data_IF_479816099018
#
_entry.id   IF_479816099018
#
_cell.length_a   1.000
_cell.length_b   1.000
_cell.length_c   1.000
_cell.angle_alpha   90.00
_cell.angle_beta   90.00
_cell.angle_gamma   90.00
#
_symmetry.space_group_name_H-M   'P 1'
#
loop_
_entity.id
_entity.type
_entity.pdbx_description
1 polymer ?
#
# COMPACT_ATOMS: atom_id res chain seq x y z
N UNK A 1 -8.11 16.27 40.97
CA UNK A 1 -8.27 17.19 39.66
C UNK A 1 -7.37 17.27 39.11
N UNK A 2 -7.51 16.95 37.64
CA UNK A 2 -6.48 17.10 36.79
C UNK A 2 -6.41 18.60 35.86
N UNK A 3 -5.70 19.68 36.02
CA UNK A 3 -5.41 20.83 35.92
C UNK A 3 -6.00 20.96 34.60
N UNK A 4 -7.05 22.08 34.43
CA UNK A 4 -7.80 21.97 33.55
C UNK A 4 -6.24 22.84 32.53
N UNK A 5 -5.33 22.45 31.33
CA UNK A 5 -4.67 23.78 30.85
C UNK A 5 -5.42 24.63 29.67
N UNK A 6 -5.33 25.56 30.27
CA UNK A 6 -5.47 27.22 29.47
C UNK A 6 -5.07 27.22 28.31
N UNK A 7 -5.10 26.32 27.06
CA UNK A 7 -4.37 26.77 25.99
C UNK A 7 -4.74 28.39 25.38
N UNK A 8 -3.52 28.97 25.03
CA UNK A 8 -3.30 30.63 24.93
C UNK A 8 -3.21 30.57 23.59
N UNK A 9 -4.34 31.12 22.64
CA UNK A 9 -3.90 31.14 21.20
C UNK A 9 -3.20 32.23 20.72
N UNK A 10 -2.06 32.93 20.26
CA UNK A 10 -2.11 33.88 19.57
C UNK A 10 -3.07 35.16 19.38
N UNK A 11 -2.77 36.52 19.74
CA UNK A 11 -4.14 37.57 19.45
C UNK A 11 -3.86 38.07 17.67
N UNK A 12 -1.93 37.67 17.67
CA UNK A 12 -1.78 38.51 16.28
C UNK A 12 -1.55 37.25 15.16
N UNK A 13 -2.10 36.99 14.00
CA UNK A 13 -2.18 36.04 13.21
C UNK A 13 -1.03 35.59 12.78
N UNK A 14 0.14 36.33 12.95
CA UNK A 14 1.68 36.33 12.31
C UNK A 14 2.62 35.31 13.56
N UNK A 15 1.60 35.14 14.44
CA UNK A 15 2.37 34.61 15.60
C UNK A 15 1.38 33.15 15.96
N UNK A 16 0.94 32.76 15.25
CA UNK A 16 -0.01 31.43 15.00
C UNK A 16 1.31 30.14 14.48
N UNK A 17 1.00 29.11 15.53
CA UNK A 17 1.85 28.23 14.74
C UNK A 17 1.19 27.96 13.61
N UNK A 18 2.00 27.43 12.86
CA UNK A 18 1.59 26.82 11.15
C UNK A 18 2.02 24.95 11.23
N UNK A 19 1.44 24.32 10.31
CA UNK A 19 1.77 23.03 10.14
C UNK A 19 3.25 22.78 9.87
N UNK A 20 4.40 24.14 9.25
CA UNK A 20 5.77 23.86 9.61
C UNK A 20 6.74 24.10 10.59
N UNK A 21 6.02 24.49 11.45
CA UNK A 21 6.44 25.28 12.72
C UNK A 21 6.15 24.28 14.20
N UNK A 22 4.61 23.66 14.12
CA UNK A 22 3.87 23.06 15.14
C UNK A 22 4.19 21.76 15.40
N UNK A 23 3.97 21.08 16.14
CA UNK A 23 4.51 19.86 16.27
C UNK A 23 3.09 18.95 15.67
N UNK A 24 3.77 18.17 14.73
CA UNK A 24 2.76 17.00 13.72
C UNK A 24 3.28 15.90 14.12
N UNK A 25 2.52 14.59 14.12
CA UNK A 25 2.84 13.48 14.61
C UNK A 25 4.06 12.71 13.11
N UNK A 26 4.94 12.24 13.23
CA UNK A 26 5.85 11.53 11.92
C UNK A 26 4.40 10.89 11.13
N UNK A 27 3.59 10.22 11.76
CA UNK A 27 2.63 9.44 10.22
C UNK A 27 2.28 10.63 9.40
N UNK A 28 1.82 11.76 9.93
CA UNK A 28 1.07 12.38 8.91
C UNK A 28 1.95 13.72 8.21
N UNK A 29 3.56 13.52 8.78
CA UNK A 29 4.40 13.85 8.26
C UNK A 29 4.99 13.48 6.75
N UNK A 30 5.18 11.80 7.43
CA UNK A 30 5.16 10.86 6.15
C UNK A 30 4.28 10.36 5.04
N UNK A 31 2.91 11.12 5.96
CA UNK A 31 1.87 11.09 4.42
C UNK A 31 1.91 11.97 3.37
N UNK A 32 1.98 13.90 3.82
CA UNK A 32 2.23 14.69 3.28
C UNK A 32 3.45 14.42 2.63
N UNK A 33 4.63 13.96 2.77
CA UNK A 33 5.57 13.76 1.65
C UNK A 33 5.13 12.72 0.71
N UNK A 34 4.60 11.65 0.83
CA UNK A 34 3.84 10.44 0.01
C UNK A 34 2.98 11.38 -0.91
N UNK A 35 2.02 11.80 -0.31
CA UNK A 35 0.90 12.92 -1.25
C UNK A 35 1.60 13.42 -2.27
N UNK A 36 2.83 14.81 -2.02
CA UNK A 36 3.15 15.78 -2.65
C UNK A 36 4.35 14.71 -3.85
N UNK A 37 4.58 13.38 -3.59
CA UNK A 37 5.01 12.61 -4.92
C UNK A 37 4.37 12.51 -5.58
N UNK A 38 5.18 12.47 -7.38
CA UNK A 38 4.45 12.59 -8.45
C UNK A 38 3.60 11.05 -9.02
N UNK A 39 4.23 10.09 -8.53
CA UNK A 39 3.28 8.77 -8.63
C UNK A 39 2.09 9.03 -7.77
N UNK A 40 1.90 9.78 -7.06
CA UNK A 40 0.88 9.22 -5.55
C UNK A 40 -0.29 9.27 -5.95
N UNK A 41 -0.60 9.91 -7.08
CA UNK A 41 -2.43 9.91 -7.64
C UNK A 41 -2.83 8.46 -8.30
N UNK A 42 -1.66 8.31 -8.99
CA UNK A 42 -1.70 6.86 -9.70
C UNK A 42 -1.43 5.29 -8.56
N UNK A 43 -0.48 5.70 -7.63
CA UNK A 43 -0.37 4.90 -6.99
C UNK A 43 -1.61 4.41 -5.73
N UNK A 44 -2.41 5.75 -5.17
CA UNK A 44 -3.52 5.34 -4.98
C UNK A 44 -4.50 5.36 -5.23
N UNK A 45 -4.69 5.48 -6.79
CA UNK A 45 -5.50 5.00 -7.59
C UNK A 45 -5.51 3.12 -7.57
N UNK A 46 -4.59 2.64 -8.11
CA UNK A 46 -4.22 1.47 -8.10
C UNK A 46 -4.13 0.71 -6.61
N UNK A 47 -3.75 1.22 -5.70
CA UNK A 47 -4.43 0.58 -4.55
C UNK A 47 -5.60 0.50 -3.52
N UNK A 48 -6.44 1.23 -3.99
CA UNK A 48 -8.03 2.34 -4.01
C UNK A 48 -8.55 0.61 -4.82
N UNK A 49 -8.11 0.26 -6.12
CA UNK A 49 -8.59 -0.96 -6.46
C UNK A 49 -8.27 -2.07 -6.12
N UNK A 50 -7.19 -2.48 -5.20
CA UNK A 50 -7.06 -3.64 -5.08
C UNK A 50 -7.51 -3.96 -3.09
N UNK A 51 -7.67 -2.29 -2.66
CA UNK A 51 -8.64 -1.90 -1.56
C UNK A 51 -10.12 -3.20 -1.93
N UNK A 52 -10.59 -2.19 -2.82
CA UNK A 52 -11.97 -2.71 -3.27
C UNK A 52 -12.05 -4.05 -3.50
N UNK A 53 -11.22 -5.07 -4.40
CA UNK A 53 -11.16 -6.08 -4.84
C UNK A 53 -10.96 -7.37 -3.66
N UNK A 54 -10.38 -7.10 -2.72
CA UNK A 54 -9.15 -7.98 -2.26
C UNK A 54 -9.48 -7.99 -0.51
N UNK A 55 -10.31 -6.64 -0.17
CA UNK A 55 -10.52 -6.60 1.63
C UNK A 55 -11.80 -6.63 1.80
N UNK A 56 -12.01 -7.60 2.41
CA UNK A 56 -14.09 -8.46 2.40
C UNK A 56 -14.57 -7.05 3.63
N UNK A 57 -14.00 -6.10 4.10
CA UNK A 57 -14.73 -4.92 4.41
C UNK A 57 -14.03 -3.75 5.13
N UNK A 58 -13.23 -2.80 4.16
CA UNK A 58 -12.27 -2.40 4.09
C UNK A 58 -12.86 -1.00 5.22
N UNK A 59 -13.83 -0.42 5.25
CA UNK A 59 -13.86 0.29 6.36
C UNK A 59 -14.12 0.12 7.66
N UNK A 60 -14.57 -0.88 8.05
CA UNK A 60 -14.71 -1.11 9.61
C UNK A 60 -13.64 -2.17 10.01
N UNK A 61 -12.64 -2.77 8.82
CA UNK A 61 -11.63 -3.56 9.44
C UNK A 61 -10.53 -2.91 9.71
N UNK A 62 -9.76 -1.80 9.04
CA UNK A 62 -8.69 -0.65 9.52
C UNK A 62 -8.50 -0.66 10.85
N UNK A 63 -6.89 -0.54 10.71
CA UNK A 63 -6.75 -0.78 12.18
C UNK A 63 -6.83 -2.04 13.30
N UNK A 64 -7.48 -3.20 12.46
CA UNK A 64 -7.97 -4.99 13.26
C UNK A 64 -7.69 -5.79 12.36
N UNK A 65 -8.15 -5.86 11.34
CA UNK A 65 -7.77 -6.62 10.52
C UNK A 65 -6.19 -6.55 9.72
N UNK A 66 -6.50 -4.88 8.82
CA UNK A 66 -5.71 -4.33 7.95
C UNK A 66 -5.00 -2.90 8.19
N UNK A 67 -3.63 -2.71 7.75
CA UNK A 67 -2.79 -1.46 8.39
C UNK A 67 -2.20 -1.04 6.95
N UNK A 68 -2.16 0.33 6.72
CA UNK A 68 -1.18 1.00 6.03
C UNK A 68 -0.45 2.06 6.74
N UNK A 69 0.75 1.85 6.19
CA UNK A 69 2.03 2.70 6.49
C UNK A 69 2.42 3.55 5.17
N UNK A 70 2.78 4.85 5.20
CA UNK A 70 3.81 5.13 4.21
C UNK A 70 4.94 6.28 5.09
N UNK A 71 6.00 5.89 3.27
CA UNK A 71 7.79 5.97 3.67
C UNK A 71 7.87 5.01 5.13
N UNK A 72 7.92 3.43 4.99
CA UNK A 72 7.92 2.73 6.26
C UNK A 72 9.70 2.86 6.20
N UNK A 73 10.02 2.49 5.42
CA UNK A 73 11.93 2.35 4.95
C UNK A 73 12.01 3.20 3.90
N UNK A 74 13.42 3.75 3.87
CA UNK A 74 14.47 4.24 3.00
C UNK A 74 15.73 3.43 3.39
N UNK A 75 16.69 3.55 2.01
CA UNK A 75 17.63 2.90 1.87
C UNK A 75 18.45 3.66 0.79
N UNK A 76 19.57 3.75 0.18
CA UNK A 76 20.59 4.68 -0.80
C UNK A 76 19.72 4.20 -2.22
N UNK A 77 19.09 3.34 -2.30
CA UNK A 77 18.65 3.23 -3.72
C UNK A 77 16.88 2.10 -3.49
N UNK A 78 16.60 2.30 -2.13
CA UNK A 78 15.26 1.57 -2.28
C UNK A 78 15.05 2.56 -1.22
N UNK A 79 13.34 3.22 -1.47
CA UNK A 79 12.61 3.68 -0.69
C UNK A 79 10.76 3.16 -0.83
N UNK A 80 10.35 2.75 0.35
CA UNK A 80 9.22 1.40 0.48
C UNK A 80 8.13 2.98 0.78
N UNK A 81 7.21 3.49 -0.26
CA UNK A 81 6.39 4.90 -0.51
C UNK A 81 5.27 4.33 0.46
N UNK A 82 4.53 3.05 0.22
CA UNK A 82 3.39 2.70 0.78
C UNK A 82 3.71 1.23 1.29
N UNK A 83 2.85 0.74 2.41
CA UNK A 83 2.93 -0.76 2.72
C UNK A 83 1.32 -1.03 3.23
N UNK A 84 0.79 -1.92 2.72
CA UNK A 84 0.02 -2.63 3.22
C UNK A 84 -0.02 -3.87 3.79
N UNK A 85 -0.58 -3.49 4.79
CA UNK A 85 -0.46 -4.86 5.93
C UNK A 85 -1.84 -6.03 6.26
N UNK A 86 -2.11 -7.38 5.68
CA UNK A 86 -3.35 -7.81 6.32
C UNK A 86 -2.60 -8.83 7.38
N UNK A 87 -3.71 -8.66 8.52
CA UNK A 87 -2.90 -9.88 9.68
C UNK A 87 -1.73 -9.24 10.19
N UNK A 88 -0.32 -10.34 10.05
CA UNK A 88 1.02 -9.96 10.32
C UNK A 88 1.71 -10.27 9.28
N UNK A 89 1.27 -10.31 8.07
CA UNK A 89 1.87 -9.70 6.30
C UNK A 89 1.77 -8.45 6.04
N UNK A 90 2.90 -8.57 5.17
CA UNK A 90 2.66 -7.19 4.61
C UNK A 90 2.44 -7.73 2.89
N UNK A 91 0.72 -7.76 2.70
CA UNK A 91 0.26 -8.20 1.23
C UNK A 91 0.64 -7.21 0.21
N UNK A 92 0.74 -5.95 0.29
CA UNK A 92 1.27 -5.09 -0.80
C UNK A 92 1.97 -4.02 -0.26
N UNK A 93 3.25 -3.83 -0.60
CA UNK A 93 4.00 -2.83 -0.34
C UNK A 93 4.18 -2.21 -1.96
N UNK A 94 4.43 -0.99 -2.02
CA UNK A 94 4.87 -0.12 -3.46
C UNK A 94 6.24 0.35 -2.90
N UNK A 95 7.12 -0.02 -3.47
CA UNK A 95 8.83 0.47 -3.47
C UNK A 95 9.01 1.35 -4.67
N UNK A 96 10.13 2.66 -4.55
CA UNK A 96 10.42 3.19 -5.42
C UNK A 96 12.30 2.48 -5.41
N UNK A 97 12.26 2.72 -6.50
CA UNK A 97 13.87 2.12 -7.12
C UNK A 97 14.57 3.62 -7.38
N UNK A 98 15.93 4.00 -7.18
CA UNK A 98 16.63 5.09 -7.83
C UNK A 98 17.80 3.99 -8.48
N UNK A 99 18.38 4.66 -9.91
CA UNK A 99 19.15 3.76 -10.67
C UNK A 99 20.66 4.72 -10.20
N UNK A 100 21.82 4.12 -9.90
CA UNK A 100 22.79 5.04 -9.73
C UNK A 100 23.61 5.50 -10.94
N UNK A 101 22.99 4.67 -12.01
CA UNK A 101 23.79 4.93 -13.34
C UNK A 101 23.46 6.80 -13.57
N UNK A 102 22.31 6.31 -14.19
CA UNK A 102 21.39 7.78 -14.50
C UNK A 102 20.15 8.16 -13.50
N UNK A 103 20.32 8.47 -12.46
CA UNK A 103 18.99 8.74 -11.65
C UNK A 103 17.81 8.73 -11.89
N UNK A 104 17.44 7.43 -12.86
CA UNK A 104 16.42 7.12 -13.26
C UNK A 104 15.25 6.81 -12.23
N UNK A 105 14.35 6.67 -12.22
CA UNK A 105 13.35 6.46 -10.49
C UNK A 105 12.56 5.13 -11.69
N UNK A 106 12.61 3.96 -10.72
CA UNK A 106 11.50 3.15 -10.90
C UNK A 106 10.40 2.84 -10.02
N UNK A 107 9.49 2.07 -10.24
CA UNK A 107 8.34 1.88 -9.28
C UNK A 107 7.81 0.31 -9.72
N UNK A 108 7.98 -0.38 -8.30
CA UNK A 108 7.50 -1.90 -8.49
C UNK A 108 6.47 -1.93 -7.09
N UNK A 109 5.41 -2.78 -7.59
CA UNK A 109 4.69 -2.97 -6.67
C UNK A 109 5.11 -4.60 -6.48
N UNK A 110 5.06 -4.90 -5.14
CA UNK A 110 5.02 -6.41 -4.55
C UNK A 110 3.96 -6.47 -4.13
N UNK A 111 3.40 -7.97 -4.29
CA UNK A 111 1.50 -8.35 -3.61
C UNK A 111 2.27 -9.56 -3.43
N UNK A 112 1.26 -10.35 -2.20
CA UNK A 112 1.81 -11.43 -1.95
C UNK A 112 0.41 -12.09 -1.90
N UNK A 113 -0.09 -13.25 -2.83
CA UNK A 113 -0.82 -14.08 -2.73
C UNK A 113 -1.46 -15.44 -2.01
N UNK A 114 -2.02 -15.85 -2.24
CA UNK A 114 -2.15 -17.34 -1.73
C UNK A 114 -1.96 -18.28 -2.99
N UNK A 115 -1.71 -19.48 -2.64
CA UNK A 115 -1.36 -20.32 -3.30
C UNK A 115 -2.28 -20.86 -4.08
N UNK A 116 -2.38 -21.09 -5.76
CA UNK A 116 -3.39 -21.72 -6.01
C UNK A 116 -3.07 -23.37 -6.10
N UNK A 117 -4.27 -23.77 -5.90
CA UNK A 117 -4.31 -25.35 -5.45
C UNK A 117 -4.03 -26.47 -7.12
N UNK A 118 -2.79 -26.87 -6.82
CA UNK A 118 -2.21 -28.27 -7.64
C UNK A 118 -1.12 -27.43 -8.43
N UNK A 119 -0.95 -26.06 -8.47
CA UNK A 119 0.31 -25.99 -8.92
C UNK A 119 1.43 -26.15 -8.19
N UNK A 120 2.74 -26.59 -9.15
CA UNK A 120 3.96 -27.32 -9.08
C UNK A 120 4.75 -25.83 -8.86
N UNK A 121 5.89 -26.07 -8.07
CA UNK A 121 6.67 -24.88 -7.93
C UNK A 121 7.52 -24.33 -9.42
N UNK A 122 7.67 -24.66 -10.34
CA UNK A 122 8.19 -24.63 -11.89
C UNK A 122 6.37 -23.44 -12.07
N UNK A 123 5.41 -23.71 -11.60
CA UNK A 123 4.21 -23.41 -12.50
C UNK A 123 3.74 -21.99 -11.85
N UNK A 124 4.33 -22.04 -10.05
CA UNK A 124 4.36 -20.54 -9.71
C UNK A 124 5.81 -19.56 -10.21
N UNK A 125 6.65 -20.09 -11.33
CA UNK A 125 7.59 -18.94 -11.47
C UNK A 125 7.10 -18.27 -12.47
N UNK A 126 6.76 -17.29 -12.61
CA UNK A 126 6.36 -15.92 -13.65
C UNK A 126 7.29 -15.22 -13.70
N UNK A 127 7.86 -14.73 -15.39
CA UNK A 127 8.74 -14.16 -15.74
C UNK A 127 8.49 -13.39 -16.88
N UNK A 128 7.65 -12.67 -17.19
CA UNK A 128 7.59 -11.24 -18.06
C UNK A 128 8.25 -9.97 -18.21
N UNK A 129 8.53 -9.40 -19.17
CA UNK A 129 8.84 -7.84 -19.23
C UNK A 129 8.49 -7.08 -17.76
N UNK A 130 7.29 -7.15 -17.36
CA UNK A 130 6.71 -6.10 -16.35
C UNK A 130 6.33 -7.25 -15.18
N UNK A 131 6.38 -8.19 -15.12
CA UNK A 131 5.48 -8.93 -14.17
C UNK A 131 6.75 -10.50 -13.85
N UNK A 132 7.04 -10.51 -12.10
CA UNK A 132 7.86 -11.31 -11.79
C UNK A 132 7.07 -12.01 -11.10
N UNK A 133 6.74 -13.30 -10.80
CA UNK A 133 6.25 -14.18 -9.63
C UNK A 133 6.72 -15.09 -9.14
N UNK A 134 7.10 -15.39 -8.09
CA UNK A 134 7.64 -16.95 -7.33
C UNK A 134 7.27 -17.25 -5.91
N UNK A 135 7.37 -18.11 -5.69
CA UNK A 135 6.90 -18.66 -4.07
C UNK A 135 7.59 -17.67 -3.04
N UNK A 136 6.76 -17.16 -2.12
CA UNK A 136 7.44 -15.98 -1.38
C UNK A 136 8.79 -16.71 0.01
N UNK A 137 9.30 -16.15 0.44
CA UNK A 137 10.50 -16.83 1.19
C UNK A 137 9.98 -16.09 2.67
N UNK A 138 8.46 -16.65 3.15
CA UNK A 138 8.45 -16.08 4.51
C UNK A 138 8.58 -17.04 5.38
N UNK A 139 8.69 -17.03 6.49
CA UNK A 139 9.09 -18.53 7.59
C UNK A 139 8.04 -18.84 8.15
N UNK A 140 6.43 -17.99 8.33
CA UNK A 140 5.11 -18.31 8.78
C UNK A 140 4.22 -18.72 7.77
N UNK A 141 4.40 -17.92 6.33
CA UNK A 141 3.64 -17.75 5.43
C UNK A 141 3.98 -18.47 3.76
N UNK A 142 3.10 -19.24 3.44
CA UNK A 142 2.80 -19.91 2.16
C UNK A 142 2.37 -19.24 1.57
N UNK A 143 3.11 -18.31 0.15
CA UNK A 143 2.50 -16.97 -0.72
C UNK A 143 3.21 -17.45 -1.63
N UNK A 144 2.38 -16.68 -2.60
CA UNK A 144 2.77 -16.63 -4.14
C UNK A 144 3.18 -15.03 -4.21
N UNK A 145 4.70 -14.62 -4.33
CA UNK A 145 5.20 -13.53 -4.25
C UNK A 145 5.08 -12.87 -5.60
N UNK A 146 4.50 -11.62 -5.85
CA UNK A 146 4.51 -10.86 -7.07
C UNK A 146 4.94 -9.86 -7.47
N UNK A 147 5.60 -9.55 -8.39
CA UNK A 147 6.65 -7.99 -8.13
C UNK A 147 6.27 -7.30 -10.24
N UNK A 148 5.52 -6.06 -9.70
CA UNK A 148 4.82 -5.24 -10.91
C UNK A 148 5.85 -4.43 -11.21
N UNK A 149 6.36 -3.90 -12.42
CA UNK A 149 6.68 -2.76 -12.98
C UNK A 149 5.77 -1.92 -13.23
N UNK A 150 4.85 -1.34 -12.27
CA UNK A 150 4.30 0.06 -12.47
C UNK A 150 4.37 0.83 -13.11
N UNK A 151 6.04 1.56 -12.99
CA UNK A 151 6.34 2.91 -13.64
C UNK A 151 5.73 2.58 -15.48
N UNK A 152 5.67 1.42 -15.98
CA UNK A 152 5.36 0.74 -17.32
C UNK A 152 3.89 1.02 -17.56
N UNK A 153 3.07 0.66 -16.09
CA UNK A 153 1.54 0.92 -15.92
C UNK A 153 1.27 2.52 -16.27
N UNK A 154 1.69 3.33 -15.89
CA UNK A 154 1.53 5.01 -15.61
C UNK A 154 2.18 5.61 -17.39
N UNK A 155 2.82 4.83 -17.72
CA UNK A 155 3.24 5.51 -19.24
C UNK A 155 1.85 5.20 -20.41
N UNK A 156 0.90 4.90 -20.41
CA UNK A 156 -0.37 4.66 -21.03
C UNK A 156 -0.01 3.71 -22.29
N UNK A 157 0.88 2.81 -22.32
CA UNK A 157 1.54 2.16 -23.01
C UNK A 157 1.64 0.31 -23.12
N UNK A 158 1.71 -0.02 -22.09
CA UNK A 158 1.52 -1.80 -21.23
C UNK A 158 0.14 -2.19 -20.75
N UNK A 159 0.00 -2.83 -21.44
CA UNK A 159 -1.38 -3.98 -20.85
C UNK A 159 -0.15 -4.94 -19.85
N UNK A 160 -0.85 -4.74 -18.90
CA UNK A 160 -0.02 -5.49 -17.77
C UNK A 160 -0.80 -6.91 -17.88
N UNK A 161 -0.03 -8.24 -18.35
CA UNK A 161 -0.43 -9.68 -18.07
C UNK A 161 0.11 -10.52 -17.33
N UNK A 162 -0.03 -10.84 -16.14
CA UNK A 162 -0.32 -11.52 -15.13
C UNK A 162 0.38 -13.06 -15.31
N UNK A 163 0.27 -13.74 -17.00
CA UNK A 163 0.07 -15.01 -17.37
C UNK A 163 -0.81 -16.40 -16.47
N UNK A 164 -1.72 -15.34 -15.40
CA UNK A 164 -2.94 -16.35 -15.12
C UNK A 164 -4.81 -15.14 -15.43
N UNK A 165 -5.51 -15.91 -14.82
CA UNK A 165 -6.28 -14.77 -15.40
C UNK A 165 -6.55 -14.07 -13.68
N UNK A 166 -7.01 -12.95 -14.24
CA UNK A 166 -7.23 -11.63 -13.91
C UNK A 166 -8.35 -11.95 -12.38
N UNK A 167 -9.41 -12.44 -12.64
CA UNK A 167 -10.13 -13.16 -11.20
C UNK A 167 -9.49 -14.02 -10.67
N UNK A 168 -8.86 -14.96 -10.87
CA UNK A 168 -7.76 -15.67 -10.22
C UNK A 168 -7.01 -15.04 -9.48
N UNK A 169 -6.03 -14.14 -9.71
CA UNK A 169 -5.16 -12.88 -9.18
C UNK A 169 -5.78 -12.48 -8.06
N UNK A 170 -7.36 -11.83 -8.12
CA UNK A 170 -7.85 -11.22 -7.26
C UNK A 170 -8.43 -12.33 -6.05
N UNK A 171 -8.96 -13.57 -6.42
CA UNK A 171 -9.72 -14.57 -5.63
C UNK A 171 -8.38 -15.29 -4.75
N UNK A 172 -6.82 -15.08 -5.40
CA UNK A 172 -6.00 -15.32 -4.19
C UNK A 172 -5.28 -14.44 -3.21
N UNK A 173 -5.61 -13.56 -3.98
CA UNK A 173 -5.29 -11.90 -2.74
C UNK A 173 -6.15 -12.07 -1.71
N UNK A 174 -7.71 -12.11 -2.30
CA UNK A 174 -8.86 -12.26 -1.36
C UNK A 174 -8.86 -13.12 -0.63
N UNK A 175 -8.66 -14.54 -0.68
CA UNK A 175 -8.32 -15.76 0.42
C UNK A 175 -7.12 -15.02 0.84
N UNK A 176 -5.98 -14.86 0.29
CA UNK A 176 -4.90 -14.67 1.70
C UNK A 176 -5.41 -13.46 2.56
N UNK A 177 -5.33 -12.44 2.47
CA UNK A 177 -6.10 -10.95 3.16
C UNK A 177 -7.40 -11.80 4.41
N UNK A 178 -8.27 -11.90 3.53
CA UNK A 178 -9.02 -12.84 4.51
C UNK A 178 -8.69 -13.84 5.08
N UNK A 179 -7.60 -14.61 5.51
CA UNK A 179 -7.47 -15.52 5.71
C UNK A 179 -6.38 -14.72 7.43
N UNK A 180 -5.58 -14.29 6.81
CA UNK A 180 -4.64 -13.14 7.75
C UNK A 180 -5.25 -12.61 8.51
N UNK A 181 -6.52 -11.85 8.00
CA UNK A 181 -7.10 -10.88 9.05
C UNK A 181 -8.07 -11.57 10.13
N UNK A 182 -8.45 -12.67 9.76
CA UNK A 182 -8.99 -13.53 10.92
C UNK A 182 -8.10 -14.53 11.89
N UNK A 183 -6.89 -14.34 11.23
CA UNK A 183 -5.65 -15.64 11.99
C UNK A 183 -4.74 -14.64 12.65
N UNK A 184 -4.71 -13.34 12.37
CA UNK A 184 -4.12 -12.72 13.10
C UNK A 184 -4.20 -11.25 13.46
N UNK A 185 -3.65 -10.11 13.60
CA UNK A 185 -4.09 -8.81 13.97
C UNK A 185 -2.77 -7.86 13.66
N UNK A 186 -2.61 -6.72 12.58
CA UNK A 186 -1.43 -6.28 12.30
C UNK A 186 -0.85 -5.24 14.00
N UNK A 187 0.52 -4.87 13.37
CA UNK A 187 0.98 -4.34 14.24
C UNK A 187 0.66 -2.87 13.64
N UNK A 188 0.19 -2.35 14.59
CA UNK A 188 -0.94 -0.93 14.43
C UNK A 188 0.40 0.62 14.63
N UNK A 189 1.64 -0.04 14.77
CA UNK A 189 2.11 1.03 15.18
C UNK A 189 2.88 1.73 14.03
N UNK A 190 3.24 1.67 13.32
CA UNK A 190 3.32 2.49 11.71
C UNK A 190 2.15 2.88 10.76
N UNK A 191 0.85 2.42 11.71
CA UNK A 191 -0.32 2.86 10.86
C UNK A 191 -0.64 4.45 10.48
N UNK A 192 -0.86 4.52 9.61
CA UNK A 192 -1.36 6.29 8.88
C UNK A 192 -2.66 6.08 8.52
N UNK A 193 -4.11 7.33 9.80
CA UNK A 193 -4.74 7.44 10.00
C UNK A 193 -5.63 8.26 8.33
N UNK A 194 -4.54 8.96 8.19
CA UNK A 194 -4.57 10.35 7.17
C UNK A 194 -4.24 9.53 5.68
N UNK A 195 -3.32 8.07 5.32
CA UNK A 195 -3.11 7.68 4.18
C UNK A 195 -4.74 6.98 3.88
N UNK A 196 -4.71 5.93 4.98
CA UNK A 196 -5.70 5.38 5.47
C UNK A 196 -7.45 5.91 4.75
N UNK A 197 -7.71 7.05 5.11
CA UNK A 197 -8.60 7.69 4.97
C UNK A 197 -8.68 8.28 3.42
N UNK A 198 -7.51 8.45 2.69
CA UNK A 198 -7.33 8.60 1.81
C UNK A 198 -7.73 7.52 0.56
N UNK A 199 -7.30 6.76 0.86
CA UNK A 199 -7.20 5.63 0.19
C UNK A 199 -8.64 4.84 0.12
N UNK A 200 -9.28 4.84 1.32
CA UNK A 200 -10.88 4.76 1.40
C UNK A 200 -11.58 5.42 0.68
N UNK A 201 -11.59 6.73 0.75
CA UNK A 201 -12.15 7.78 -0.03
C UNK A 201 -11.99 7.62 -1.68
N UNK A 202 -10.72 7.28 -2.03
CA UNK A 202 -10.28 6.95 -3.29
C UNK A 202 -11.46 5.70 -3.88
N UNK A 203 -11.26 4.55 -3.34
CA UNK A 203 -11.89 2.76 -3.18
C UNK A 203 -13.42 3.52 -3.32
N UNK A 204 -14.17 4.22 -2.75
CA UNK A 204 -15.23 4.99 -2.65
C UNK A 204 -15.64 5.59 -3.96
N UNK A 205 -14.73 6.15 -4.23
CA UNK A 205 -15.12 7.24 -5.70
C UNK A 205 -15.45 5.89 -6.67
N UNK A 206 -14.48 5.13 -7.18
CA UNK A 206 -13.98 3.70 -8.07
C UNK A 206 -15.49 3.76 -8.39
N UNK A 207 -15.89 3.07 -7.25
CA UNK A 207 -17.08 1.92 -6.81
C UNK A 207 -18.44 3.16 -7.85
N UNK A 208 -18.26 4.69 -7.13
CA UNK A 208 -19.76 5.34 -7.76
C UNK A 208 -19.24 5.39 -9.71
N UNK A 209 -18.14 5.88 -9.87
CA UNK A 209 -17.87 6.23 -11.35
C UNK A 209 -18.12 4.99 -12.19
N UNK A 210 -17.95 3.35 -11.66
CA UNK A 210 -18.79 1.93 -11.91
C UNK A 210 -19.82 1.80 -12.19
N UNK A 211 -20.62 2.57 -11.52
CA UNK A 211 -22.52 2.50 -11.25
C UNK A 211 -23.44 3.32 -12.12
N UNK A 212 -22.20 4.46 -12.97
CA UNK A 212 -23.25 5.18 -13.85
C UNK A 212 -22.65 4.98 -15.35
#
# INVERSE_FOLDING_TARGET
MAATENFTFPTERAERTTLLNGSTSEHRRRFWLLSDHLAYADIRNIVADYINTTISDPANTVRHGWTVGALTRESPHERVLLTLTCGDLDTLVVTEFTNDDDDSIELEMTVNTDLPEGYSDEQLTISTELVSAARGTYPEHDVWTWRIDIGALLTDEAEVSFGIDDSLFDDLCYSLNSRLMTESRPAAADHSDDLAADLLAEAYRQLLDTDD
#
